data_IF_049240579381
#
_entry.id   IF_049240579381
#
_cell.length_a   1.000
_cell.length_b   1.000
_cell.length_c   1.000
_cell.angle_alpha   90.00
_cell.angle_beta   90.00
_cell.angle_gamma   90.00
#
_symmetry.space_group_name_H-M   'P 1'
#
loop_
_entity.id
_entity.type
_entity.pdbx_description
1 polymer ?
#
# COMPACT_ATOMS: atom_id res chain seq x y z
N UNK A 1 -22.83 -19.99 9.83
CA UNK A 1 -21.60 -18.87 10.45
C UNK A 1 -21.54 -17.48 9.88
N UNK A 2 -22.26 -16.46 10.14
CA UNK A 2 -21.97 -15.32 10.17
C UNK A 2 -20.62 -14.38 10.35
N UNK A 3 -19.73 -14.13 9.05
CA UNK A 3 -18.20 -13.25 9.97
C UNK A 3 -18.08 -11.73 8.91
N UNK A 4 -18.29 -11.04 9.96
CA UNK A 4 -17.70 -10.01 9.62
C UNK A 4 -16.08 -9.56 9.19
N UNK A 5 -16.09 -9.07 8.45
CA UNK A 5 -14.56 -8.83 8.17
C UNK A 5 -14.32 -7.37 8.31
N UNK A 6 -13.57 -6.83 9.41
CA UNK A 6 -12.99 -5.38 10.59
C UNK A 6 -12.07 -4.70 9.35
N UNK A 7 -11.51 -5.18 8.30
CA UNK A 7 -10.75 -4.41 6.97
C UNK A 7 -11.50 -4.50 5.76
N UNK A 8 -10.79 -3.78 5.13
CA UNK A 8 -11.83 -3.47 4.02
C UNK A 8 -10.79 -4.43 3.01
N UNK A 9 -11.92 -4.51 1.92
CA UNK A 9 -10.89 -4.99 0.42
C UNK A 9 -11.09 -6.28 0.15
N UNK A 10 -11.07 -7.07 -1.04
CA UNK A 10 -11.94 -8.06 -1.32
C UNK A 10 -10.62 -9.16 -0.86
N UNK A 11 -9.54 -8.64 -1.15
CA UNK A 11 -8.36 -10.02 -0.24
C UNK A 11 -8.34 -10.04 0.94
N UNK A 12 -9.09 -9.05 1.63
CA UNK A 12 -9.23 -9.18 3.24
C UNK A 12 -10.46 -10.64 3.57
N UNK A 13 -11.49 -10.24 2.33
CA UNK A 13 -12.15 -11.60 2.34
C UNK A 13 -11.64 -12.95 2.43
N UNK A 14 -11.05 -12.69 1.21
CA UNK A 14 -10.60 -13.77 0.79
C UNK A 14 -9.42 -14.61 2.23
N UNK A 15 -8.34 -14.10 3.01
CA UNK A 15 -7.79 -14.19 4.16
C UNK A 15 -8.64 -14.96 5.16
N UNK A 16 -9.55 -13.94 5.22
CA UNK A 16 -10.58 -14.78 6.18
C UNK A 16 -11.29 -16.01 5.78
N UNK A 17 -11.68 -16.01 4.79
CA UNK A 17 -12.34 -17.22 3.96
C UNK A 17 -11.06 -18.48 4.04
N UNK A 18 -10.09 -18.34 4.09
CA UNK A 18 -9.18 -19.27 4.16
C UNK A 18 -9.06 -19.27 5.50
N UNK A 19 -8.92 -18.52 6.30
CA UNK A 19 -8.98 -18.93 8.16
C UNK A 19 -10.01 -19.62 8.40
N UNK A 20 -11.28 -19.17 7.87
CA UNK A 20 -12.39 -20.08 8.63
C UNK A 20 -12.09 -21.10 8.09
N UNK A 21 -11.81 -21.77 7.07
CA UNK A 21 -10.88 -23.09 6.17
C UNK A 21 -9.99 -24.21 7.27
N UNK A 22 -9.37 -23.78 7.35
CA UNK A 22 -8.65 -23.82 8.22
C UNK A 22 -9.28 -24.31 9.91
N UNK A 23 -9.63 -23.46 10.28
CA UNK A 23 -10.39 -23.62 11.68
C UNK A 23 -11.26 -24.62 11.50
N UNK A 24 -12.42 -24.86 10.70
CA UNK A 24 -12.76 -25.51 10.33
C UNK A 24 -11.86 -26.90 10.31
N UNK A 25 -11.05 -27.14 9.60
CA UNK A 25 -10.38 -28.50 9.26
C UNK A 25 -9.47 -28.86 10.81
N UNK A 26 -9.63 -27.87 11.44
CA UNK A 26 -8.53 -28.61 12.94
C UNK A 26 -9.88 -28.81 13.71
N UNK A 27 -11.36 -28.76 13.58
CA UNK A 27 -12.33 -28.37 14.84
C UNK A 27 -12.44 -27.23 15.60
N UNK A 28 -12.02 -26.31 15.09
CA UNK A 28 -11.76 -25.38 16.11
C UNK A 28 -13.72 -24.97 16.03
N UNK A 29 -13.91 -23.90 16.84
CA UNK A 29 -15.22 -23.08 16.83
C UNK A 29 -15.38 -21.76 15.82
N UNK A 30 -15.93 -22.47 14.88
CA UNK A 30 -15.96 -21.37 13.94
C UNK A 30 -16.80 -20.15 14.92
N UNK A 31 -17.98 -20.20 15.33
CA UNK A 31 -18.44 -18.81 16.33
C UNK A 31 -17.45 -17.84 16.68
N UNK A 32 -16.65 -18.45 17.48
CA UNK A 32 -15.35 -17.81 18.47
C UNK A 32 -14.64 -17.55 17.13
N UNK A 33 -14.20 -17.78 16.55
CA UNK A 33 -13.33 -16.88 15.32
C UNK A 33 -13.67 -16.36 14.35
N UNK A 34 -15.17 -16.55 13.86
CA UNK A 34 -15.64 -15.46 13.29
C UNK A 34 -15.96 -14.38 14.18
N UNK A 35 -16.09 -14.42 15.30
CA UNK A 35 -16.17 -13.18 16.47
C UNK A 35 -14.74 -12.50 16.22
N UNK A 36 -13.62 -13.14 16.60
CA UNK A 36 -12.35 -12.67 16.65
C UNK A 36 -12.12 -12.38 15.32
N UNK A 37 -12.50 -12.41 14.40
CA UNK A 37 -12.18 -11.66 12.94
C UNK A 37 -13.04 -10.77 12.95
N UNK A 38 -14.25 -10.06 13.49
CA UNK A 38 -14.72 -9.18 13.16
C UNK A 38 -14.03 -7.95 13.96
N UNK A 39 -13.34 -8.42 14.73
CA UNK A 39 -12.08 -6.84 15.51
C UNK A 39 -11.20 -6.98 14.62
N UNK A 40 -10.75 -7.90 13.83
CA UNK A 40 -9.41 -7.55 13.07
C UNK A 40 -9.46 -6.28 12.37
N UNK A 41 -8.24 -5.57 13.33
CA UNK A 41 -8.06 -4.26 12.21
C UNK A 41 -6.93 -4.57 11.69
N UNK A 42 -6.77 -3.84 10.51
CA UNK A 42 -5.56 -3.68 10.24
C UNK A 42 -4.24 -3.16 10.89
N UNK A 43 -3.05 -3.97 10.74
CA UNK A 43 -1.69 -3.33 11.28
C UNK A 43 -1.35 -1.74 10.85
N UNK A 44 -0.64 -1.11 11.97
CA UNK A 44 0.20 0.14 11.55
C UNK A 44 0.84 0.08 10.27
N UNK A 45 0.80 1.02 9.34
CA UNK A 45 1.06 0.60 8.06
C UNK A 45 0.35 0.26 7.16
N UNK A 46 -1.13 -0.93 6.94
CA UNK A 46 -1.16 -0.90 5.78
C UNK A 46 -2.59 -0.17 5.57
N UNK A 47 -2.50 0.64 4.81
CA UNK A 47 -3.57 1.49 4.25
C UNK A 47 -4.18 2.20 4.91
N UNK A 48 -3.66 2.85 6.07
CA UNK A 48 -4.97 3.89 6.94
C UNK A 48 -4.42 5.06 6.39
N UNK A 49 -5.71 5.55 6.40
CA UNK A 49 -5.92 6.97 5.66
C UNK A 49 -5.68 8.11 6.76
N UNK A 50 -5.05 9.24 6.91
CA UNK A 50 -4.88 10.14 8.16
C UNK A 50 -5.19 11.56 7.50
N UNK A 51 -5.82 12.18 8.09
CA UNK A 51 -6.01 14.11 7.60
C UNK A 51 -5.33 14.65 8.14
N UNK A 52 -4.12 15.33 7.35
CA UNK A 52 -3.35 16.25 7.91
C UNK A 52 -3.61 17.90 7.75
N UNK A 53 -3.66 18.50 8.90
CA UNK A 53 -4.23 19.77 8.76
C UNK A 53 -2.98 20.64 8.09
N UNK A 54 -2.65 21.53 7.36
CA UNK A 54 -2.17 22.10 6.10
C UNK A 54 -2.82 23.98 5.95
N UNK A 55 -2.13 24.63 6.00
CA UNK A 55 -2.61 25.99 5.80
C UNK A 55 -3.42 26.46 4.41
N UNK A 56 -2.39 25.86 3.63
CA UNK A 56 -3.28 25.30 2.09
C UNK A 56 -4.35 24.43 2.00
N UNK A 57 -4.68 24.35 2.67
CA UNK A 57 -5.77 22.73 2.62
C UNK A 57 -5.51 21.62 3.43
N UNK A 58 -6.45 20.99 3.52
CA UNK A 58 -5.77 19.30 4.20
C UNK A 58 -5.02 18.25 3.12
N UNK A 59 -4.12 17.49 4.00
CA UNK A 59 -3.55 16.55 3.44
C UNK A 59 -4.20 15.10 3.45
N UNK A 60 -4.17 14.47 2.60
CA UNK A 60 -4.33 12.75 2.81
C UNK A 60 -3.52 12.16 2.84
N UNK A 61 -2.58 11.77 3.89
CA UNK A 61 -1.98 10.71 3.84
C UNK A 61 -2.16 9.48 3.81
N UNK A 62 -2.19 8.69 2.98
CA UNK A 62 -2.35 6.86 2.87
C UNK A 62 -0.64 6.19 3.44
N UNK A 63 -1.00 5.68 4.70
CA UNK A 63 -0.19 5.09 5.37
C UNK A 63 0.10 3.63 5.22
N UNK A 64 0.85 2.97 4.15
CA UNK A 64 1.29 1.94 3.76
C UNK A 64 2.55 1.67 3.64
N UNK A 65 2.92 2.22 4.78
CA UNK A 65 5.15 1.94 5.40
C UNK A 65 5.15 0.30 6.01
N UNK A 66 4.08 -0.08 6.09
CA UNK A 66 4.52 -2.02 6.69
C UNK A 66 5.15 -2.78 5.81
N UNK A 67 4.85 -2.84 4.47
CA UNK A 67 5.51 -3.47 3.56
C UNK A 67 5.56 -3.39 2.24
N UNK A 68 6.87 -3.24 1.71
CA UNK A 68 7.56 -2.71 0.46
C UNK A 68 7.83 -4.10 -0.27
N UNK A 69 6.90 -4.92 -0.87
CA UNK A 69 7.13 -6.21 -1.94
C UNK A 69 6.53 -5.22 -2.95
N UNK A 70 6.89 -5.87 -4.23
CA UNK A 70 6.32 -5.28 -5.54
C UNK A 70 4.66 -5.39 -5.86
N UNK A 71 4.33 -6.44 -5.21
CA UNK A 71 2.73 -6.47 -5.08
C UNK A 71 1.91 -5.60 -4.31
N UNK A 72 2.20 -5.13 -3.08
CA UNK A 72 1.80 -4.14 -2.16
C UNK A 72 2.22 -2.98 -2.66
N UNK A 73 3.83 -2.72 -3.50
CA UNK A 73 3.81 -1.32 -3.73
C UNK A 73 2.82 -1.20 -5.25
N UNK A 74 2.58 -1.95 -5.95
CA UNK A 74 1.69 -2.03 -6.61
C UNK A 74 -0.02 -1.55 -6.58
N UNK A 75 -0.53 -2.33 -5.59
CA UNK A 75 -1.65 -2.04 -4.60
C UNK A 75 -1.72 -0.71 -4.25
N UNK A 76 -0.79 -0.16 -3.18
CA UNK A 76 -0.11 1.20 -2.78
C UNK A 76 -0.73 2.42 -4.14
N UNK A 77 0.14 1.93 -4.78
CA UNK A 77 0.13 3.21 -6.43
C UNK A 77 -1.16 3.21 -6.76
N UNK A 78 -1.73 2.30 -7.15
CA UNK A 78 -3.22 1.81 -7.38
C UNK A 78 -4.19 2.84 -6.74
N UNK A 79 -4.23 2.68 -5.13
CA UNK A 79 -5.33 3.40 -4.47
C UNK A 79 -5.07 4.77 -4.32
N UNK A 80 -3.35 5.37 -4.43
CA UNK A 80 -3.11 6.92 -5.02
C UNK A 80 -3.75 7.00 -5.92
N UNK A 81 -3.79 6.86 -6.82
CA UNK A 81 -4.58 6.85 -8.29
C UNK A 81 -5.91 7.24 -8.16
N UNK A 82 -6.45 6.30 -7.24
CA UNK A 82 -8.13 6.09 -7.43
C UNK A 82 -8.63 7.16 -6.16
N UNK A 83 -7.57 7.48 -5.21
CA UNK A 83 -7.75 8.27 -4.44
C UNK A 83 -7.82 10.40 -4.90
N UNK A 84 -9.07 10.44 -4.57
CA UNK A 84 -9.69 12.17 -5.40
C UNK A 84 -8.49 12.90 -4.60
N UNK A 85 -8.12 13.99 -6.04
CA UNK A 85 -7.53 15.01 -5.29
C UNK A 85 -8.87 16.69 -5.66
N UNK A 86 -8.43 17.05 -4.24
CA UNK A 86 -9.01 18.30 -4.41
C UNK A 86 -8.49 19.51 -4.60
N UNK A 87 -9.53 20.51 -5.41
CA UNK A 87 -8.77 21.52 -6.23
C UNK A 87 -7.59 21.46 -6.87
N UNK A 88 -6.40 22.45 -6.27
CA UNK A 88 -5.18 22.52 -6.91
C UNK A 88 -4.40 21.66 -5.96
N UNK A 89 -4.78 20.66 -5.69
CA UNK A 89 -4.03 19.50 -5.01
C UNK A 89 -2.67 18.54 -6.00
N UNK A 90 -2.23 18.01 -5.61
CA UNK A 90 -1.29 16.90 -6.66
C UNK A 90 -1.38 15.68 -5.32
N UNK A 91 -0.89 14.47 -6.26
CA UNK A 91 -0.70 13.29 -6.00
C UNK A 91 1.41 13.17 -5.44
N UNK A 92 1.77 12.84 -4.05
CA UNK A 92 2.99 12.50 -4.06
C UNK A 92 3.14 10.85 -3.77
N UNK A 93 4.52 10.58 -4.00
CA UNK A 93 4.63 8.99 -3.52
C UNK A 93 5.97 9.75 -2.55
N UNK A 94 5.98 8.91 -1.34
CA UNK A 94 7.07 9.09 -0.52
C UNK A 94 7.41 7.16 -0.77
N UNK A 95 9.15 6.21 -1.08
CA UNK A 95 8.88 5.62 -1.45
C UNK A 95 10.28 5.16 -0.32
N UNK A 96 10.51 3.98 0.03
CA UNK A 96 11.70 2.96 0.30
C UNK A 96 11.85 1.77 -0.17
N UNK A 97 13.33 1.62 0.09
CA UNK A 97 13.95 0.06 -0.63
C UNK A 97 12.76 -1.17 -0.34
N UNK A 98 12.72 -2.02 -1.32
CA UNK A 98 11.79 -3.15 -1.45
C UNK A 98 12.93 -4.22 -0.90
N UNK A 99 12.49 -4.60 0.20
CA UNK A 99 13.76 -5.66 0.49
C UNK A 99 13.68 -6.84 0.21
N UNK A 100 14.41 -7.89 0.89
CA UNK A 100 14.61 -9.63 -0.07
C UNK A 100 14.55 -9.63 -1.38
N UNK A 101 15.01 -8.58 -2.39
CA UNK A 101 14.71 -9.16 -3.91
C UNK A 101 15.92 -9.95 -4.21
N UNK A 102 16.79 -9.95 -3.48
CA UNK A 102 18.24 -10.70 -4.13
C UNK A 102 18.61 -9.38 -5.37
N UNK A 103 19.29 -10.48 -6.68
CA UNK A 103 19.84 -10.32 -7.60
C UNK A 103 18.88 -9.04 -8.72
N UNK A 104 17.42 -9.38 -8.20
CA UNK A 104 16.19 -8.90 -8.94
C UNK A 104 16.00 -7.39 -8.31
N UNK A 105 16.39 -7.07 -7.46
CA UNK A 105 16.15 -5.34 -6.80
C UNK A 105 16.39 -4.38 -7.57
N UNK A 106 17.29 -4.65 -8.20
CA UNK A 106 17.85 -2.69 -9.05
C UNK A 106 16.70 -3.07 -9.99
N UNK A 107 16.23 -4.17 -10.86
CA UNK A 107 15.50 -4.59 -12.14
C UNK A 107 13.77 -3.95 -11.14
N UNK A 108 13.90 -4.46 -9.71
CA UNK A 108 12.15 -4.25 -9.48
C UNK A 108 11.83 -3.03 -9.05
N UNK A 109 12.80 -2.53 -8.50
CA UNK A 109 12.67 -0.84 -8.00
C UNK A 109 12.55 0.09 -9.34
N UNK A 110 13.42 -0.29 -10.53
CA UNK A 110 13.05 0.61 -11.82
C UNK A 110 11.55 0.18 -12.77
N UNK A 111 11.31 -1.05 -11.96
CA UNK A 111 9.81 -1.17 -12.97
C UNK A 111 8.51 -0.32 -12.33
N UNK A 112 8.84 0.59 -10.91
CA UNK A 112 8.40 1.02 -10.47
C UNK A 112 7.86 2.26 -10.60
N UNK A 113 8.91 3.21 -12.13
CA UNK A 113 8.85 3.90 -12.77
C UNK A 113 7.14 3.99 -13.33
N UNK A 114 6.45 2.70 -14.16
CA UNK A 114 5.67 2.45 -14.96
C UNK A 114 4.52 3.19 -13.99
N UNK A 115 4.27 2.49 -12.62
CA UNK A 115 3.90 2.53 -11.87
C UNK A 115 3.02 4.00 -11.90
N UNK A 116 4.15 4.49 -11.44
CA UNK A 116 4.51 5.90 -10.61
C UNK A 116 3.79 6.99 -11.74
N UNK A 117 4.07 6.82 -13.47
CA UNK A 117 3.44 7.58 -14.38
C UNK A 117 2.21 7.51 -14.65
N UNK A 118 2.11 6.21 -14.31
CA UNK A 118 0.27 5.66 -14.70
C UNK A 118 -0.79 6.29 -13.66
N UNK A 119 0.32 6.70 -12.75
CA UNK A 119 -0.59 7.46 -11.85
C UNK A 119 -1.17 9.27 -11.29
N UNK A 120 -0.04 9.45 -12.50
CA UNK A 120 -0.26 11.15 -12.70
C UNK A 120 1.12 11.76 -11.32
N UNK A 121 1.26 11.06 -11.19
CA UNK A 121 2.50 11.35 -9.58
C UNK A 121 3.53 12.37 -10.00
N UNK A 122 3.46 13.63 -9.66
CA UNK A 122 4.53 14.57 -9.81
C UNK A 122 5.79 14.63 -9.48
N UNK A 123 4.94 14.57 -7.89
CA UNK A 123 6.43 14.53 -6.79
C UNK A 123 6.66 12.74 -6.24
N UNK A 124 7.80 12.79 -5.99
CA UNK A 124 8.68 11.25 -5.49
C UNK A 124 9.51 11.65 -4.98
N UNK A 125 9.49 11.06 -3.66
CA UNK A 125 10.51 11.23 -2.48
C UNK A 125 11.15 9.93 -2.23
N UNK A 126 12.50 9.74 -2.71
CA UNK A 126 13.09 8.36 -2.50
C UNK A 126 13.79 8.08 -1.58
N UNK A 127 13.82 6.76 -0.51
CA UNK A 127 14.28 6.56 0.82
C UNK A 127 15.23 5.41 0.73
N UNK A 128 16.47 5.09 0.67
CA UNK A 128 17.61 3.72 0.58
C UNK A 128 18.07 4.03 -0.63
N UNK A 129 19.33 3.39 -0.84
CA UNK A 129 19.91 2.37 -1.55
C UNK A 129 20.05 2.20 -2.97
N UNK A 130 18.15 0.98 -2.85
CA UNK A 130 17.80 0.74 -4.09
C UNK A 130 17.11 1.53 -4.89
N UNK A 131 16.41 2.43 -3.53
CA UNK A 131 15.91 3.54 -4.95
C UNK A 131 16.05 4.47 -5.86
N UNK A 132 18.18 3.99 -5.60
CA UNK A 132 18.54 4.72 -6.99
C UNK A 132 18.42 4.45 -8.52
N UNK A 133 17.82 2.84 -8.33
CA UNK A 133 17.48 2.32 -10.02
C UNK A 133 16.04 2.95 -10.23
N UNK A 134 15.70 3.01 -9.31
CA UNK A 134 14.32 3.66 -9.85
C UNK A 134 14.52 5.43 -10.20
N UNK A 135 15.36 6.48 -9.56
CA UNK A 135 15.66 7.75 -9.07
C UNK A 135 16.42 7.52 -10.79
N UNK A 136 16.97 7.03 -11.62
CA UNK A 136 17.85 6.98 -12.85
C UNK A 136 17.36 6.84 -13.41
N UNK A 137 15.66 6.35 -13.66
CA UNK A 137 14.79 6.18 -15.00
C UNK A 137 13.49 7.26 -15.04
N UNK A 138 13.03 7.93 -13.66
CA UNK A 138 11.93 8.48 -14.28
C UNK A 138 12.09 9.97 -14.70
N UNK A 139 11.03 9.92 -15.44
CA UNK A 139 11.31 11.06 -16.39
C UNK A 139 11.77 12.78 -16.03
N UNK A 140 12.07 13.37 -16.54
CA UNK A 140 12.36 14.82 -16.14
C UNK A 140 11.35 16.04 -15.63
N UNK A 141 9.96 15.48 -15.84
CA UNK A 141 9.08 16.04 -15.76
C UNK A 141 8.21 15.52 -14.33
N UNK A 142 8.64 14.45 -13.56
CA UNK A 142 8.88 13.84 -12.08
C UNK A 142 9.85 14.29 -11.05
N UNK A 143 8.95 15.31 -10.40
CA UNK A 143 9.92 15.88 -9.66
C UNK A 143 10.45 15.07 -8.23
N UNK A 144 11.73 14.57 -8.39
CA UNK A 144 12.00 13.87 -7.89
C UNK A 144 13.25 14.33 -6.78
N UNK A 145 13.12 13.41 -5.70
CA UNK A 145 14.09 14.20 -4.28
C UNK A 145 14.29 12.62 -3.58
N UNK A 146 15.73 12.44 -4.13
CA UNK A 146 16.56 11.14 -3.64
C UNK A 146 17.17 11.39 -2.43
#
# INVERSE_FOLDING_TARGET
>A
VLARVGAPGRHMVQNVLAVLGAAQLVGADLGKVASALADLSAERGRGKRHILRHPKGPITLIDESYNANPASMAAAMALLNATPVSGEGRRIAVLGDMLELGSHSAKLHAALAELIIGTGTQTVFLGGPEMRALAEILPSDVNTEY
#
